data_IF_911415970394
#
_entry.id   IF_911415970394
#
_cell.length_a   1.000
_cell.length_b   1.000
_cell.length_c   1.000
_cell.angle_alpha   90.00
_cell.angle_beta   90.00
_cell.angle_gamma   90.00
#
_symmetry.space_group_name_H-M   'P 1'
#
loop_
_entity.id
_entity.type
_entity.pdbx_description
1 polymer ?
#
# COMPACT_ATOMS: atom_id res chain seq x y z
N UNK A 1 -5.66 3.96 6.42
CA UNK A 1 -5.53 5.19 7.57
C UNK A 1 -6.69 6.00 7.38
N UNK A 2 -6.93 6.18 8.66
CA UNK A 2 -8.25 7.68 9.06
C UNK A 2 -9.38 6.78 8.86
N UNK A 3 -9.66 5.94 8.51
CA UNK A 3 -11.26 5.39 8.31
C UNK A 3 -11.18 4.66 9.97
N UNK A 4 -12.81 5.32 10.11
CA UNK A 4 -13.03 4.80 11.31
C UNK A 4 -14.19 3.31 11.17
N UNK A 5 -14.82 2.92 12.66
CA UNK A 5 -15.28 1.72 12.38
C UNK A 5 -16.52 1.86 10.93
N UNK A 6 -16.99 2.82 10.77
CA UNK A 6 -17.80 3.46 10.23
C UNK A 6 -17.78 3.36 8.88
N UNK A 7 -16.02 3.63 8.46
CA UNK A 7 -15.37 3.45 6.84
C UNK A 7 -15.63 4.82 6.55
N UNK A 8 -15.22 5.97 7.64
CA UNK A 8 -15.39 7.13 7.69
C UNK A 8 -14.11 8.03 7.89
N UNK A 9 -13.92 8.80 6.94
CA UNK A 9 -12.50 9.39 7.43
C UNK A 9 -12.50 10.59 9.03
N UNK A 10 -11.74 10.06 9.67
CA UNK A 10 -11.92 11.01 11.09
C UNK A 10 -9.93 11.30 10.84
N UNK A 11 -9.99 12.41 11.21
CA UNK A 11 -8.68 13.20 11.71
C UNK A 11 -8.00 12.76 12.91
N UNK A 12 -9.23 12.49 14.02
CA UNK A 12 -8.28 12.21 15.26
C UNK A 12 -7.84 10.51 15.14
N UNK A 13 -8.89 10.14 14.45
CA UNK A 13 -8.65 8.23 14.20
C UNK A 13 -7.45 9.11 13.76
N UNK A 14 -7.03 8.84 12.17
CA UNK A 14 -5.58 9.09 10.97
C UNK A 14 -4.48 9.34 12.43
N UNK A 15 -4.38 10.45 13.64
CA UNK A 15 -3.58 10.99 13.92
C UNK A 15 -2.86 10.05 14.85
N UNK A 16 -4.00 9.02 15.34
CA UNK A 16 -3.50 8.03 16.52
C UNK A 16 -2.75 6.42 15.95
N UNK A 17 -3.29 6.40 14.43
CA UNK A 17 -2.78 5.96 13.45
C UNK A 17 -1.25 5.70 13.30
N UNK A 18 -1.07 7.47 12.96
CA UNK A 18 0.41 7.61 12.42
C UNK A 18 1.35 7.90 13.51
N UNK A 19 0.75 7.90 15.09
CA UNK A 19 1.56 7.67 16.71
C UNK A 19 2.24 5.88 16.48
N UNK A 20 1.18 5.30 15.88
CA UNK A 20 0.91 4.02 16.05
C UNK A 20 1.82 3.04 15.17
N UNK A 21 2.15 4.39 13.97
CA UNK A 21 2.62 3.73 13.08
C UNK A 21 4.73 4.00 13.36
N UNK A 22 4.48 5.36 13.92
CA UNK A 22 6.12 5.61 14.38
C UNK A 22 6.63 4.64 15.67
N UNK A 23 5.84 4.15 16.73
CA UNK A 23 6.17 3.45 17.42
C UNK A 23 6.66 2.13 17.06
N UNK A 24 6.09 1.75 15.91
CA UNK A 24 6.27 0.50 15.33
C UNK A 24 7.48 0.28 14.51
N UNK A 25 8.12 1.68 14.45
CA UNK A 25 9.43 1.70 13.56
C UNK A 25 9.09 1.84 11.72
N UNK A 26 7.40 2.14 11.57
CA UNK A 26 7.22 2.72 10.53
C UNK A 26 8.20 4.23 9.87
N UNK A 27 8.44 3.40 8.31
CA UNK A 27 9.62 4.89 7.62
C UNK A 27 8.57 5.10 6.68
N UNK A 28 7.77 4.52 5.71
CA UNK A 28 7.19 5.11 4.98
C UNK A 28 5.57 4.58 5.01
N UNK A 29 4.71 5.41 4.24
CA UNK A 29 3.42 4.92 3.89
C UNK A 29 2.82 5.40 2.15
N UNK A 30 2.98 4.13 1.36
CA UNK A 30 2.19 3.93 0.24
C UNK A 30 0.80 4.04 0.40
N UNK A 31 0.25 4.84 -0.64
CA UNK A 31 -1.04 4.68 -0.84
C UNK A 31 -1.39 4.84 -2.43
N UNK A 32 -2.48 3.94 -2.27
CA UNK A 32 -3.24 3.05 -3.81
C UNK A 32 -4.56 3.62 -3.95
N UNK A 33 -4.91 4.75 -3.35
CA UNK A 33 -6.18 5.55 -3.62
C UNK A 33 -6.06 6.07 -4.79
N UNK A 34 -7.07 6.23 -5.24
CA UNK A 34 -6.93 7.72 -6.87
C UNK A 34 -7.56 9.32 -6.15
N UNK A 35 -6.87 9.98 -6.70
CA UNK A 35 -7.34 11.54 -6.30
C UNK A 35 -8.62 11.46 -6.30
N UNK A 36 -9.20 10.84 -7.31
CA UNK A 36 -10.90 11.25 -6.67
C UNK A 36 -11.34 10.96 -5.82
N UNK A 37 -10.90 9.83 -4.87
CA UNK A 37 -10.93 8.61 -4.00
C UNK A 37 -10.63 10.16 -2.41
N UNK A 38 -9.50 10.49 -2.29
CA UNK A 38 -8.76 11.54 -1.84
C UNK A 38 -10.49 13.04 -1.65
N UNK A 39 -10.79 13.48 -2.56
CA UNK A 39 -11.81 14.03 -2.71
C UNK A 39 -13.46 13.91 -1.90
N UNK A 40 -13.52 12.56 -2.11
CA UNK A 40 -14.59 11.88 -1.06
C UNK A 40 -13.99 11.38 0.00
N UNK A 41 -12.76 11.49 0.67
CA UNK A 41 -12.38 11.10 2.19
C UNK A 41 -11.97 12.35 2.93
N UNK A 42 -10.98 13.16 2.24
CA UNK A 42 -10.42 13.66 2.71
C UNK A 42 -9.45 14.84 2.45
N UNK A 43 -8.96 16.10 2.87
CA UNK A 43 -8.67 16.76 1.72
C UNK A 43 -6.98 16.15 1.75
N UNK A 44 -6.36 15.69 0.57
CA UNK A 44 -4.87 15.10 0.23
C UNK A 44 -3.85 15.69 0.82
N UNK A 45 -3.79 17.05 0.62
CA UNK A 45 -2.89 17.81 1.00
C UNK A 45 -2.69 17.91 2.32
N UNK A 46 -3.82 18.10 3.33
CA UNK A 46 -3.24 18.22 5.15
C UNK A 46 -3.31 16.45 5.04
N UNK A 47 -3.66 15.46 4.67
CA UNK A 47 -3.19 14.14 4.87
C UNK A 47 -1.59 14.07 4.40
N UNK A 48 -1.19 14.35 3.31
CA UNK A 48 0.24 14.12 3.52
C UNK A 48 1.14 15.12 4.45
N UNK A 49 0.69 16.21 4.90
CA UNK A 49 1.49 17.31 5.75
C UNK A 49 1.25 16.01 7.27
N UNK A 50 0.31 15.79 7.60
CA UNK A 50 0.60 15.00 8.85
C UNK A 50 1.31 13.60 8.72
N UNK A 51 1.28 12.94 7.35
CA UNK A 51 2.54 12.03 7.12
C UNK A 51 3.57 12.76 7.13
N UNK A 52 4.00 13.43 6.82
CA UNK A 52 5.28 14.23 7.01
C UNK A 52 5.88 14.53 8.10
N UNK A 53 4.96 15.01 8.77
CA UNK A 53 5.24 15.78 10.62
C UNK A 53 5.07 14.60 11.54
N UNK A 54 4.91 13.41 10.62
CA UNK A 54 4.89 11.60 11.57
C UNK A 54 6.27 11.64 11.04
N UNK A 55 7.07 11.98 10.40
CA UNK A 55 8.35 11.56 10.34
C UNK A 55 8.68 10.13 9.19
N UNK A 56 7.16 10.47 8.42
CA UNK A 56 6.90 9.20 7.09
C UNK A 56 7.04 9.30 6.05
N UNK A 57 7.62 9.19 4.93
CA UNK A 57 8.04 8.89 3.59
C UNK A 57 6.56 8.92 3.17
N UNK A 58 6.18 9.46 2.29
CA UNK A 58 4.70 9.39 1.36
C UNK A 58 4.84 9.10 0.09
N UNK A 59 4.61 7.74 -0.52
CA UNK A 59 4.48 7.19 -1.93
C UNK A 59 2.89 7.44 -2.44
N UNK A 60 3.02 8.39 -3.69
CA UNK A 60 1.87 7.88 -4.35
C UNK A 60 1.21 6.87 -5.68
N UNK A 61 1.11 5.79 -5.62
CA UNK A 61 1.11 5.06 -6.59
C UNK A 61 -0.50 4.88 -6.66
N UNK A 62 -1.36 5.56 -7.57
CA UNK A 62 -2.44 5.13 -7.63
C UNK A 62 -3.18 3.88 -8.26
N UNK A 63 -4.26 2.97 -8.00
CA UNK A 63 -4.60 1.87 -8.48
C UNK A 63 -6.16 2.29 -8.54
N UNK A 64 -6.85 1.94 -9.81
CA UNK A 64 -8.43 2.11 -10.33
C UNK A 64 -8.48 0.71 -9.05
N UNK A 65 -9.90 0.80 -8.27
CA UNK A 65 -10.35 0.27 -7.89
C UNK A 65 -10.91 -1.29 -8.45
N UNK A 66 -10.62 -2.32 -7.48
CA UNK A 66 -10.98 -3.34 -8.07
C UNK A 66 -9.86 -3.83 -9.06
N UNK A 67 -9.06 -2.83 -9.58
CA UNK A 67 -8.02 -3.18 -10.80
C UNK A 67 -6.97 -3.30 -10.69
N UNK A 68 -6.08 -3.71 -11.67
CA UNK A 68 -5.08 -4.28 -11.69
C UNK A 68 -4.03 -3.40 -11.81
N UNK A 69 -3.01 -3.10 -11.29
CA UNK A 69 -1.40 -1.83 -11.68
C UNK A 69 -1.26 -1.49 -13.71
N UNK A 70 -1.64 -0.20 -13.65
CA UNK A 70 -1.32 -0.23 -14.63
C UNK A 70 0.15 0.67 -15.11
N UNK A 71 0.43 0.90 -16.32
CA UNK A 71 1.57 1.26 -16.43
C UNK A 71 2.01 2.13 -16.22
N UNK A 72 0.99 3.52 -15.67
CA UNK A 72 1.62 4.76 -14.64
C UNK A 72 2.32 4.14 -13.28
N UNK A 73 1.61 2.88 -12.99
CA UNK A 73 2.02 2.40 -11.63
C UNK A 73 2.87 1.69 -11.32
N UNK A 74 3.34 0.96 -12.69
CA UNK A 74 4.66 0.23 -13.36
C UNK A 74 5.05 1.06 -13.00
N UNK A 75 5.69 2.39 -14.00
CA UNK A 75 6.82 3.40 -13.69
C UNK A 75 7.12 3.38 -12.83
N UNK A 76 6.43 4.05 -11.98
CA UNK A 76 6.50 4.74 -10.28
C UNK A 76 7.14 3.58 -9.57
N UNK A 77 6.59 2.27 -9.56
CA UNK A 77 6.81 0.97 -8.81
C UNK A 77 8.58 1.04 -9.00
N UNK A 78 9.08 0.74 -10.14
CA UNK A 78 10.39 0.55 -10.42
C UNK A 78 10.96 1.29 -9.48
N UNK A 79 10.99 2.75 -9.28
CA UNK A 79 11.91 3.21 -8.33
C UNK A 79 11.63 2.87 -6.68
N UNK A 80 9.85 3.12 -6.91
CA UNK A 80 9.26 2.56 -5.48
C UNK A 80 9.98 1.59 -4.59
N UNK A 81 9.81 0.37 -5.60
CA UNK A 81 10.24 -1.16 -4.76
C UNK A 81 11.68 -1.09 -4.38
N UNK A 82 12.39 0.12 -4.93
CA UNK A 82 13.91 -0.31 -4.41
C UNK A 82 13.70 0.71 -3.04
N UNK A 83 13.22 1.64 -2.86
CA UNK A 83 12.80 2.52 -1.39
C UNK A 83 12.37 1.31 -0.19
N UNK A 84 11.07 0.75 -0.60
CA UNK A 84 10.39 0.15 0.19
C UNK A 84 11.79 -1.11 0.65
N UNK A 85 12.25 -2.08 -0.51
CA UNK A 85 13.07 -3.04 -0.24
C UNK A 85 14.20 -2.52 0.80
N UNK A 86 14.63 -1.18 0.64
CA UNK A 86 16.10 -1.04 1.19
C UNK A 86 15.50 -0.79 2.45
N UNK A 87 14.22 -0.02 2.95
CA UNK A 87 13.40 0.09 4.09
C UNK A 87 13.41 -1.29 5.22
N UNK A 88 12.63 -1.74 4.41
CA UNK A 88 12.74 -3.24 5.08
C UNK A 88 13.56 -4.29 5.65
N UNK A 89 14.95 -4.29 4.36
CA UNK A 89 16.54 -4.75 4.94
C UNK A 89 17.19 -3.70 5.54
N UNK A 90 17.00 -2.75 6.30
CA UNK A 90 16.99 -2.08 7.13
C UNK A 90 16.62 -1.93 8.71
N UNK A 91 15.17 -3.16 8.34
CA UNK A 91 14.85 -3.46 9.90
C UNK A 91 13.51 -2.61 9.63
N UNK A 92 13.17 -1.60 8.90
CA UNK A 92 12.16 -0.47 9.28
C UNK A 92 10.90 -1.18 8.79
N UNK A 93 9.83 -0.86 9.31
CA UNK A 93 8.64 -1.40 8.84
C UNK A 93 7.62 -0.52 7.86
N UNK A 94 7.64 -0.90 7.29
CA UNK A 94 6.27 0.06 5.87
C UNK A 94 5.10 -0.29 5.56
N UNK A 95 3.95 1.11 4.84
CA UNK A 95 2.28 0.66 5.71
C UNK A 95 2.24 0.90 3.72
N UNK A 96 1.41 -0.06 3.65
CA UNK A 96 0.78 -0.77 1.73
C UNK A 96 -0.57 -0.31 2.33
N UNK A 97 -1.25 0.56 2.32
CA UNK A 97 -2.58 1.01 2.18
C UNK A 97 -3.69 1.65 0.58
N UNK A 98 -4.70 0.93 0.48
CA UNK A 98 -5.97 1.32 -0.03
C UNK A 98 -6.99 2.43 0.85
N UNK A 99 -8.40 1.94 0.22
CA UNK A 99 -10.14 2.50 0.96
C UNK A 99 -9.78 1.35 2.03
N UNK A 100 -9.88 -0.16 1.07
CA UNK A 100 -10.15 -1.41 2.16
C UNK A 100 -9.32 -1.62 2.74
N UNK A 101 -7.92 -1.88 2.29
CA UNK A 101 -6.60 -2.38 2.66
C UNK A 101 -6.29 -3.93 2.50
N UNK A 102 -7.40 -4.20 1.44
CA UNK A 102 -7.44 -5.51 0.80
C UNK A 102 -6.94 -5.31 -0.42
N UNK A 103 -7.48 -5.46 -1.55
CA UNK A 103 -7.48 -5.30 -3.12
C UNK A 103 -6.07 -4.96 -3.39
N UNK A 104 -5.92 -3.84 -3.67
CA UNK A 104 -4.76 -2.75 -4.22
C UNK A 104 -3.37 -3.03 -3.17
N UNK A 105 -3.98 -3.06 -2.18
CA UNK A 105 -3.00 -3.11 -1.25
C UNK A 105 -2.03 -4.70 -0.78
N UNK A 106 -2.72 -5.63 -1.10
CA UNK A 106 -2.74 -6.52 -1.07
C UNK A 106 -2.08 -7.28 -2.13
N UNK A 107 -2.25 -6.80 -3.51
CA UNK A 107 -1.99 -6.79 -4.70
C UNK A 107 -0.59 -6.14 -4.56
N UNK A 108 -0.20 -4.97 -4.12
CA UNK A 108 1.02 -4.29 -3.81
C UNK A 108 1.69 -5.26 -3.06
N UNK A 109 1.84 -6.14 -1.26
CA UNK A 109 2.25 -6.87 -1.14
C UNK A 109 2.91 -8.08 -1.64
N UNK A 110 1.92 -8.69 -2.39
CA UNK A 110 2.44 -9.78 -3.11
C UNK A 110 3.78 -9.58 -3.84
N UNK A 111 3.46 -8.86 -4.60
CA UNK A 111 4.48 -8.34 -6.17
C UNK A 111 6.01 -7.64 -5.20
N UNK A 112 5.57 -7.27 -4.05
CA UNK A 112 6.90 -7.03 -2.87
C UNK A 112 7.47 -8.39 -2.28
N UNK A 113 6.75 -9.15 -2.29
CA UNK A 113 7.15 -10.34 -1.68
C UNK A 113 8.10 -10.97 -3.08
N UNK A 114 7.31 -10.88 -4.22
CA UNK A 114 8.22 -11.50 -5.10
C UNK A 114 9.64 -11.50 -5.56
N UNK A 115 9.47 -9.76 -5.54
CA UNK A 115 10.94 -8.38 -5.49
C UNK A 115 11.61 -9.16 -4.38
N UNK A 116 11.25 -9.72 -3.73
CA UNK A 116 12.12 -10.97 -2.34
C UNK A 116 12.38 -12.28 -3.15
N UNK A 117 12.27 -12.27 -3.70
CA UNK A 117 12.32 -13.64 -4.54
C UNK A 117 10.71 -15.06 -3.92
N UNK A 118 10.17 -14.38 -3.28
CA UNK A 118 8.77 -15.57 -3.05
C UNK A 118 8.36 -15.76 -4.51
N UNK A 119 7.95 -17.55 -4.42
CA UNK A 119 6.90 -17.80 -5.43
C UNK A 119 5.72 -17.12 -5.75
N UNK A 120 5.10 -16.98 -7.17
CA UNK A 120 3.72 -15.71 -7.36
C UNK A 120 2.36 -16.31 -6.38
N UNK A 121 2.62 -18.08 -6.32
CA UNK A 121 1.52 -18.12 -5.38
C UNK A 121 1.51 -18.73 -4.63
N UNK A 122 2.40 -18.47 -3.87
CA UNK A 122 2.91 -18.87 -2.39
C UNK A 122 2.88 -17.08 -2.10
N UNK A 123 3.51 -16.02 -2.71
CA UNK A 123 3.00 -14.88 -2.52
C UNK A 123 1.60 -14.26 -2.05
N UNK A 124 1.02 -14.70 -3.08
CA UNK A 124 -0.97 -14.36 -2.75
C UNK A 124 -1.14 -15.26 -1.90
N UNK A 125 -1.08 -16.30 -1.20
CA UNK A 125 -1.23 -17.32 -0.28
C UNK A 125 -0.72 -16.71 1.08
N UNK A 126 0.60 -16.48 1.45
CA UNK A 126 1.15 -15.59 2.32
C UNK A 126 0.23 -14.18 3.02
N UNK A 127 -0.40 -13.37 1.51
CA UNK A 127 -1.10 -12.26 1.95
C UNK A 127 -2.44 -12.37 2.14
N UNK A 128 -3.36 -13.52 1.62
CA UNK A 128 -4.05 -13.43 2.06
C UNK A 128 -4.34 -14.44 3.09
N UNK A 129 -3.55 -15.48 3.70
CA UNK A 129 -3.49 -15.85 5.14
C UNK A 129 -3.41 -14.62 6.42
N UNK A 130 -2.76 -13.46 5.97
CA UNK A 130 -2.54 -12.88 6.73
C UNK A 130 -3.55 -11.55 6.64
N UNK A 131 -4.15 -11.18 5.69
CA UNK A 131 -5.39 -10.56 5.74
C UNK A 131 -6.57 -11.12 4.43
N UNK A 132 -7.16 -12.06 5.32
CA UNK A 132 -8.80 -12.72 4.72
C UNK A 132 -8.95 -11.84 3.97
N UNK A 133 -9.57 -12.15 2.64
CA UNK A 133 -9.67 -11.18 1.35
C UNK A 133 -9.07 -10.59 0.92
N UNK A 134 -7.69 -10.38 0.69
CA UNK A 134 -6.96 -9.47 0.06
C UNK A 134 -6.82 -10.44 -1.24
N UNK A 135 -6.57 -9.63 -2.11
CA UNK A 135 -6.33 -9.93 -3.85
C UNK A 135 -8.14 -9.89 -4.03
N UNK A 136 -8.66 -9.06 -4.06
CA UNK A 136 -10.12 -9.40 -4.27
C UNK A 136 -10.57 -9.29 -5.70
N UNK A 137 -9.94 -8.96 -6.91
CA UNK A 137 -10.73 -9.04 -8.10
C UNK A 137 -9.76 -9.99 -9.01
N UNK A 138 -10.22 -10.72 -9.87
CA UNK A 138 -9.34 -11.52 -10.68
C UNK A 138 -8.58 -10.93 -11.34
N UNK A 139 -8.24 -9.86 -11.94
CA UNK A 139 -7.49 -9.52 -12.56
C UNK A 139 -6.42 -7.99 -11.80
N UNK A 140 -6.38 -8.59 -10.40
CA UNK A 140 -5.77 -8.17 -9.35
C UNK A 140 -4.43 -9.72 -9.61
N UNK A 141 -4.94 -10.77 -9.26
CA UNK A 141 -4.38 -11.94 -8.91
C UNK A 141 -3.62 -12.36 -10.47
N UNK A 142 -4.55 -12.33 -11.62
CA UNK A 142 -3.92 -12.36 -12.67
C UNK A 142 -2.52 -11.29 -13.16
N UNK A 143 -2.69 -10.20 -12.84
CA UNK A 143 -1.48 -9.32 -12.79
C UNK A 143 -0.37 -10.04 -11.85
N UNK A 144 -0.61 -10.44 -10.53
CA UNK A 144 0.54 -11.02 -9.94
C UNK A 144 1.07 -12.11 -10.45
N UNK A 145 0.26 -13.24 -11.25
CA UNK A 145 0.81 -14.19 -11.68
C UNK A 145 1.63 -13.98 -12.93
N UNK A 146 1.23 -12.93 -13.65
CA UNK A 146 2.17 -12.49 -14.85
C UNK A 146 3.07 -11.35 -14.38
N UNK A 147 3.23 -11.18 -13.18
CA UNK A 147 4.77 -9.85 -12.66
C UNK A 147 6.09 -10.68 -12.92
N UNK A 148 6.50 -9.69 -13.57
CA UNK A 148 8.22 -10.38 -13.64
C UNK A 148 8.96 -9.26 -12.85
N UNK A 149 10.04 -10.11 -12.08
CA UNK A 149 11.14 -9.52 -11.69
C UNK A 149 11.91 -8.60 -12.70
N UNK A 150 12.54 -7.04 -12.92
CA UNK A 150 13.29 -6.54 -13.85
C UNK A 150 14.67 -7.60 -12.95
N UNK A 151 15.63 -7.86 -14.27
CA UNK A 151 16.73 -8.25 -14.05
C UNK A 151 18.02 -7.26 -14.22
#
# INVERSE_FOLDING_TARGET
>A
PGLNENKIFSMDYFLKELEIFQSNNCSSLTTFVEDKEFDQLCNKKTFVQHVYNNNLKWHHLPIYDFDAPDADFMKKWETTKVLLKNELVEGKNIILHCRGGKGRAGTAAAILLIEFGEEKMNAINIVRNKRKGAIESKNQEDFILSYRVAV
#
